data_IF_726385948926
#
_entry.id   IF_726385948926
#
_cell.length_a   1.000
_cell.length_b   1.000
_cell.length_c   1.000
_cell.angle_alpha   90.00
_cell.angle_beta   90.00
_cell.angle_gamma   90.00
#
_symmetry.space_group_name_H-M   'P 1'
#
loop_
_entity.id
_entity.type
_entity.pdbx_description
1 polymer ?
#
# COMPACT_ATOMS: atom_id res chain seq x y z
N UNK A 1 -8.09 -5.89 -6.67
CA UNK A 1 -7.10 -5.93 -6.51
C UNK A 1 -5.79 -6.70 -7.27
N UNK A 2 -4.84 -5.81 -7.33
CA UNK A 2 -3.54 -6.56 -8.52
C UNK A 2 -2.88 -7.52 -8.21
N UNK A 3 -2.71 -7.89 -6.75
CA UNK A 3 -2.48 -9.01 -6.00
C UNK A 3 -2.75 -10.47 -6.43
N UNK A 4 -4.01 -10.67 -7.13
CA UNK A 4 -4.31 -11.75 -8.16
C UNK A 4 -3.78 -12.44 -9.22
N UNK A 5 -2.59 -11.29 -9.62
CA UNK A 5 -1.94 -11.22 -11.00
C UNK A 5 -0.51 -11.00 -10.78
N UNK A 6 -0.13 -11.85 -9.55
CA UNK A 6 1.11 -11.66 -9.15
C UNK A 6 2.20 -12.17 -9.75
N UNK A 7 1.96 -13.22 -10.91
CA UNK A 7 2.53 -14.16 -11.90
C UNK A 7 2.57 -13.41 -13.36
N UNK A 8 1.64 -12.16 -13.62
CA UNK A 8 1.49 -11.93 -14.66
C UNK A 8 1.98 -9.71 -14.97
N UNK A 9 2.00 -9.27 -16.13
CA UNK A 9 2.63 -7.97 -16.26
C UNK A 9 1.18 -7.49 -15.74
N UNK A 10 1.95 -6.09 -15.37
CA UNK A 10 0.92 -4.99 -15.55
C UNK A 10 -0.25 -5.04 -16.46
N UNK A 11 0.46 -4.86 -17.71
CA UNK A 11 -0.41 -4.62 -18.78
C UNK A 11 -1.17 -5.68 -19.04
N UNK A 12 -0.98 -6.97 -18.52
CA UNK A 12 -1.32 -7.73 -18.68
C UNK A 12 -2.75 -7.90 -17.42
N UNK A 13 -2.74 -7.21 -16.58
CA UNK A 13 -3.26 -7.04 -15.55
C UNK A 13 -4.38 -6.17 -15.86
N UNK A 14 -4.09 -4.82 -16.59
CA UNK A 14 -4.95 -3.73 -17.20
C UNK A 14 -6.10 -4.80 -18.09
N UNK A 15 -5.26 -5.01 -19.07
CA UNK A 15 -6.03 -5.63 -20.42
C UNK A 15 -6.97 -6.51 -19.98
N UNK A 16 -7.08 -7.38 -18.88
CA UNK A 16 -7.72 -8.23 -18.19
C UNK A 16 -8.62 -7.40 -17.60
N UNK A 17 -8.82 -6.39 -16.80
CA UNK A 17 -9.87 -5.60 -16.04
C UNK A 17 -10.79 -4.85 -17.21
N UNK A 18 -9.96 -4.59 -18.63
CA UNK A 18 -10.88 -3.64 -19.02
C UNK A 18 -11.84 -5.09 -19.94
N UNK A 19 -11.35 -6.04 -20.33
CA UNK A 19 -12.08 -6.80 -21.05
C UNK A 19 -13.17 -7.61 -20.18
N UNK A 20 -12.87 -7.78 -18.93
CA UNK A 20 -14.65 -7.85 -17.70
C UNK A 20 -15.35 -6.30 -17.32
N UNK A 21 -14.82 -5.13 -18.42
CA UNK A 21 -15.89 -4.27 -17.72
C UNK A 21 -15.43 -3.71 -16.72
N UNK A 22 -14.21 -4.12 -15.86
CA UNK A 22 -13.90 -3.44 -14.78
C UNK A 22 -13.44 -1.82 -14.55
N UNK A 23 -14.33 -0.71 -14.14
CA UNK A 23 -13.49 0.90 -13.96
C UNK A 23 -12.54 1.17 -12.87
N UNK A 24 -12.86 0.36 -11.89
CA UNK A 24 -12.38 0.98 -10.65
C UNK A 24 -11.16 -0.12 -9.79
N UNK A 25 -9.81 0.63 -9.79
CA UNK A 25 -8.67 -0.48 -9.57
C UNK A 25 -8.60 -0.32 -7.84
N UNK A 26 -7.34 -1.51 -7.70
CA UNK A 26 -7.28 -1.37 -6.29
C UNK A 26 -5.60 -1.54 -6.55
N UNK A 27 -4.73 -0.99 -6.53
CA UNK A 27 -3.11 -1.08 -6.74
C UNK A 27 -2.49 -1.88 -5.57
N UNK A 28 -2.46 -3.35 -5.61
CA UNK A 28 -1.22 -4.10 -4.57
C UNK A 28 0.16 -3.42 -4.72
N UNK A 29 0.66 -2.99 -3.35
CA UNK A 29 1.76 -2.10 -3.13
C UNK A 29 2.95 -3.33 -2.83
N UNK A 30 2.96 -4.24 -3.91
CA UNK A 30 4.05 -5.73 -3.90
C UNK A 30 4.71 -5.56 -5.39
N UNK A 31 5.52 -6.33 -5.32
CA UNK A 31 6.19 -6.87 -6.57
C UNK A 31 5.64 -7.94 -7.83
N UNK A 32 5.30 -7.96 -8.98
CA UNK A 32 6.16 -7.11 -9.78
C UNK A 32 5.32 -5.81 -10.41
N UNK A 33 4.29 -5.65 -9.70
CA UNK A 33 3.74 -4.32 -10.35
C UNK A 33 3.87 -3.23 -10.32
N UNK A 34 3.84 -2.88 -8.72
CA UNK A 34 4.70 -1.67 -8.15
C UNK A 34 5.07 -2.15 -6.48
N UNK A 35 6.48 -2.20 -5.85
CA UNK A 35 6.64 -1.84 -4.62
C UNK A 35 7.82 -0.63 -4.03
N UNK A 36 7.18 0.17 -3.28
CA UNK A 36 7.87 1.22 -3.24
C UNK A 36 9.32 1.10 -2.38
N UNK A 37 9.79 0.37 -2.54
CA UNK A 37 11.21 -0.44 -1.89
C UNK A 37 12.21 -0.57 -3.00
N UNK A 38 11.36 -0.80 -4.27
CA UNK A 38 12.04 -1.05 -5.36
C UNK A 38 12.62 0.32 -6.35
N UNK A 39 12.51 1.51 -5.47
CA UNK A 39 12.77 3.03 -5.66
C UNK A 39 13.33 3.47 -5.01
N UNK A 40 14.92 3.92 -5.39
CA UNK A 40 15.88 4.98 -4.65
C UNK A 40 15.12 6.28 -4.39
N UNK A 41 14.66 6.69 -5.02
CA UNK A 41 13.97 8.27 -4.94
C UNK A 41 12.73 8.26 -5.26
N UNK A 42 12.09 9.26 -4.27
CA UNK A 42 10.63 9.48 -4.40
C UNK A 42 10.27 9.73 -6.05
N UNK A 43 11.07 10.62 -6.70
CA UNK A 43 10.61 11.22 -7.59
C UNK A 43 10.67 9.97 -8.79
N UNK A 44 11.41 9.17 -8.45
CA UNK A 44 11.36 7.43 -9.25
C UNK A 44 10.27 6.71 -9.22
N UNK A 45 9.68 6.45 -7.92
CA UNK A 45 8.54 5.92 -7.88
C UNK A 45 6.84 6.66 -8.26
N UNK A 46 7.36 7.99 -8.02
CA UNK A 46 6.45 9.16 -8.50
C UNK A 46 6.09 8.94 -9.92
N UNK A 47 7.18 8.98 -10.80
CA UNK A 47 7.08 8.51 -11.89
C UNK A 47 6.78 7.34 -12.55
N UNK A 48 6.79 6.03 -11.93
CA UNK A 48 6.32 5.28 -12.40
C UNK A 48 4.72 4.90 -11.85
N UNK A 49 4.27 5.74 -10.87
CA UNK A 49 3.18 5.29 -10.39
C UNK A 49 2.04 6.33 -12.09
N UNK A 50 2.54 7.23 -11.89
CA UNK A 50 2.19 8.23 -12.98
C UNK A 50 1.92 7.79 -14.38
N UNK A 51 2.94 6.57 -14.69
CA UNK A 51 2.96 6.02 -15.77
C UNK A 51 1.85 4.93 -15.38
N UNK A 52 1.45 4.15 -14.50
CA UNK A 52 0.67 3.38 -14.55
C UNK A 52 -0.88 4.12 -14.15
N UNK A 53 -0.98 5.24 -13.49
CA UNK A 53 -2.14 5.78 -13.51
C UNK A 53 -2.94 6.29 -15.31
N UNK A 54 -1.76 6.72 -15.77
CA UNK A 54 -1.85 7.43 -17.18
C UNK A 54 -2.35 6.01 -17.96
N UNK A 55 -2.03 4.44 -17.99
CA UNK A 55 -1.96 3.66 -18.43
C UNK A 55 -3.66 2.92 -18.72
N UNK A 56 -4.37 3.20 -16.96
CA UNK A 56 -5.53 3.02 -16.49
C UNK A 56 -6.56 3.89 -17.40
N UNK A 57 -6.03 5.04 -16.98
CA UNK A 57 -6.96 6.12 -17.59
C UNK A 57 -7.44 5.79 -19.04
N UNK A 58 -6.05 5.81 -20.14
CA UNK A 58 -6.32 5.81 -21.24
C UNK A 58 -7.47 4.43 -21.69
N UNK A 59 -7.31 3.38 -21.12
CA UNK A 59 -8.42 2.00 -20.64
C UNK A 59 -9.94 2.86 -20.31
N UNK A 60 -10.06 4.05 -19.77
CA UNK A 60 -11.00 4.60 -18.95
C UNK A 60 -11.32 3.72 -17.95
N UNK A 61 -10.18 3.45 -16.93
CA UNK A 61 -10.12 3.06 -15.79
C UNK A 61 -9.51 4.26 -14.64
N UNK A 62 -9.77 3.56 -13.24
CA UNK A 62 -9.26 4.82 -12.17
C UNK A 62 -8.73 3.90 -11.20
N UNK A 63 -7.60 4.56 -10.32
CA UNK A 63 -7.71 3.61 -8.72
C UNK A 63 -8.46 4.25 -7.99
N UNK A 64 -8.79 3.31 -6.82
CA UNK A 64 -9.96 3.64 -6.14
C UNK A 64 -9.14 3.59 -4.62
N UNK A 65 -8.52 2.76 -4.81
CA UNK A 65 -7.38 2.46 -3.97
C UNK A 65 -5.75 1.90 -3.85
N UNK A 66 -5.46 2.10 -2.75
CA UNK A 66 -3.88 1.94 -2.59
C UNK A 66 -3.86 1.08 -1.39
N UNK A 67 -3.33 -0.47 -1.76
CA UNK A 67 -2.86 -1.82 -0.39
C UNK A 67 -1.36 -1.49 -0.42
N UNK A 68 -1.02 -0.99 0.26
CA UNK A 68 0.66 -1.08 0.28
C UNK A 68 0.77 -2.59 0.71
N UNK A 69 1.85 -3.18 0.71
CA UNK A 69 1.70 -4.58 1.49
C UNK A 69 2.70 -4.13 2.55
N UNK A 70 2.27 -4.75 3.86
CA UNK A 70 2.58 -4.47 5.48
C UNK A 70 1.74 -5.98 6.15
N UNK A 71 1.58 -6.75 5.58
CA UNK A 71 1.33 -7.97 6.34
C UNK A 71 2.31 -9.11 6.72
N UNK A 72 3.36 -8.71 6.68
CA UNK A 72 4.36 -9.31 7.38
C UNK A 72 5.84 -8.22 7.02
N UNK A 73 7.14 -9.16 7.28
CA UNK A 73 8.29 -8.19 7.43
C UNK A 73 8.76 -7.49 6.23
N UNK A 74 9.27 -6.24 5.78
CA UNK A 74 9.71 -5.83 8.00
C UNK A 74 9.01 -4.67 8.50
N UNK A 75 7.51 -4.77 8.12
CA UNK A 75 6.89 -3.81 9.11
C UNK A 75 5.55 -4.68 10.29
N UNK A 76 5.68 -4.18 11.18
CA UNK A 76 4.65 -4.04 12.27
C UNK A 76 4.14 -3.38 13.27
N UNK A 77 2.42 -3.37 12.44
CA UNK A 77 1.75 -2.19 14.32
C UNK A 77 2.19 -2.36 15.41
N UNK A 78 2.53 -3.74 15.67
CA UNK A 78 2.17 -4.49 17.16
C UNK A 78 3.52 -4.49 17.53
N UNK A 79 4.80 -4.57 17.20
CA UNK A 79 6.20 -4.69 17.61
C UNK A 79 6.48 -4.32 18.97
N UNK A 80 7.04 -5.20 19.57
CA UNK A 80 7.53 -4.69 21.43
C UNK A 80 8.56 -3.39 21.04
N UNK A 81 9.23 -3.80 19.66
CA UNK A 81 10.70 -2.65 19.28
C UNK A 81 9.79 -1.55 18.62
N UNK A 82 9.99 -0.21 19.20
CA UNK A 82 9.73 0.88 18.81
C UNK A 82 10.41 1.26 17.58
N UNK A 83 11.60 0.90 17.09
CA UNK A 83 11.53 1.27 15.78
C UNK A 83 11.55 0.29 14.21
N UNK A 84 10.75 -1.04 14.90
CA UNK A 84 10.17 -1.74 13.60
C UNK A 84 8.76 -0.68 13.98
N UNK A 85 8.11 -0.21 14.72
CA UNK A 85 6.70 0.48 14.83
C UNK A 85 6.99 2.11 14.10
N UNK A 86 7.67 2.92 14.23
CA UNK A 86 8.44 4.28 13.31
C UNK A 86 8.58 3.71 12.30
N UNK A 87 9.20 2.38 11.85
CA UNK A 87 9.58 2.56 10.06
C UNK A 87 8.33 2.36 9.42
N UNK A 88 7.01 1.44 10.56
CA UNK A 88 5.67 0.90 9.69
C UNK A 88 5.09 2.30 9.51
N UNK A 89 4.90 3.40 10.46
CA UNK A 89 4.40 4.86 10.66
C UNK A 89 5.26 5.59 9.06
N UNK A 90 6.51 5.49 9.13
CA UNK A 90 7.19 6.64 7.41
C UNK A 90 6.51 5.63 6.62
N UNK A 91 6.48 4.39 6.39
CA UNK A 91 6.37 3.72 5.26
C UNK A 91 4.69 4.06 4.52
N UNK A 92 3.98 4.57 5.84
CA UNK A 92 2.46 4.46 5.36
C UNK A 92 2.65 5.97 5.21
N UNK A 93 3.26 6.97 5.18
CA UNK A 93 3.65 8.39 4.99
C UNK A 93 4.01 8.17 3.58
N UNK A 94 5.08 7.54 2.96
CA UNK A 94 5.21 7.24 1.60
C UNK A 94 3.72 6.76 1.22
N UNK A 95 3.40 5.52 1.23
CA UNK A 95 2.08 5.22 0.95
C UNK A 95 0.74 6.00 0.51
N UNK A 96 0.88 7.01 1.49
CA UNK A 96 -0.06 8.12 1.51
C UNK A 96 0.22 9.31 0.10
N UNK A 97 1.39 9.32 0.16
CA UNK A 97 2.13 10.08 -1.16
C UNK A 97 1.84 9.46 -2.86
N UNK A 98 2.13 8.27 -2.38
CA UNK A 98 2.02 7.53 -3.66
C UNK A 98 0.51 7.11 -3.94
N UNK A 99 -0.49 6.94 -3.00
CA UNK A 99 -1.65 7.19 -3.21
C UNK A 99 -2.80 8.34 -3.74
N UNK A 100 -1.97 9.51 -3.53
CA UNK A 100 -1.99 10.73 -3.90
C UNK A 100 -1.89 10.86 -5.78
N UNK A 101 -0.33 10.34 -5.95
CA UNK A 101 -0.11 10.22 -6.87
C UNK A 101 -1.02 9.03 -8.12
N UNK A 102 -1.64 8.30 -7.26
CA UNK A 102 -1.89 7.53 -8.33
C UNK A 102 -3.62 8.04 -8.40
N UNK A 103 -3.88 8.86 -7.93
CA UNK A 103 -4.85 9.52 -8.22
C UNK A 103 -6.20 9.65 -7.13
N UNK A 104 -6.01 8.84 -6.09
CA UNK A 104 -6.83 8.29 -4.94
C UNK A 104 -6.31 8.98 -3.28
N UNK A 105 -7.17 9.11 -2.83
CA UNK A 105 -7.50 9.35 -1.03
C UNK A 105 -7.45 8.57 -0.60
N UNK A 106 -7.30 7.32 -0.58
CA UNK A 106 -7.42 6.01 0.28
C UNK A 106 -6.53 4.76 0.11
N UNK A 107 -6.21 4.74 1.36
CA UNK A 107 -5.33 3.66 1.94
C UNK A 107 -5.74 2.81 2.01
N UNK A 108 -5.62 1.47 2.23
CA UNK A 108 -5.81 0.16 2.62
C UNK A 108 -4.90 -0.05 3.63
N UNK A 109 -5.02 -0.72 4.99
CA UNK A 109 -4.16 -1.11 5.86
C UNK A 109 -4.75 -2.31 6.80
N UNK A 110 -3.87 -3.34 6.68
CA UNK A 110 -3.95 -4.32 7.15
C UNK A 110 -3.38 -4.35 8.35
N UNK A 111 -4.07 -4.47 10.01
CA UNK A 111 -3.34 -4.41 10.94
C UNK A 111 -2.07 -5.35 11.09
N UNK A 112 -2.35 -6.90 10.70
CA UNK A 112 -1.76 -8.30 10.80
C UNK A 112 -1.93 -8.65 12.42
N UNK A 113 -1.04 -9.14 12.78
CA UNK A 113 -1.29 -9.62 14.20
C UNK A 113 -0.34 -9.63 14.98
N UNK A 114 0.43 -9.39 15.82
CA UNK A 114 1.50 -9.51 17.31
C UNK A 114 2.06 -10.50 17.33
N UNK A 115 3.09 -10.30 17.91
CA UNK A 115 3.67 -11.85 18.64
C UNK A 115 3.08 -12.96 19.21
N UNK A 116 3.29 -14.15 19.05
CA UNK A 116 1.94 -15.39 20.37
C UNK A 116 2.47 -15.03 20.66
N UNK A 117 3.68 -15.09 21.35
CA UNK A 117 4.51 -15.54 23.13
C UNK A 117 4.21 -14.30 23.64
N UNK A 118 3.41 -12.59 23.11
CA UNK A 118 2.98 -11.84 24.22
C UNK A 118 1.90 -11.51 24.45
N UNK A 119 1.35 -11.04 25.26
CA UNK A 119 -0.15 -11.02 25.53
C UNK A 119 -0.82 -10.33 24.74
N UNK A 120 -1.71 -10.24 24.33
CA UNK A 120 -2.83 -10.01 23.30
C UNK A 120 -2.87 -8.54 23.34
N UNK A 121 -3.31 -8.08 24.18
CA UNK A 121 -3.67 -6.79 24.94
C UNK A 121 -2.55 -6.33 24.89
N UNK A 122 -1.18 -6.18 25.12
CA UNK A 122 -0.01 -5.48 24.94
C UNK A 122 0.20 -5.30 23.54
N UNK A 123 -0.38 -6.48 22.57
CA UNK A 123 0.43 -6.05 21.27
C UNK A 123 -0.73 -5.13 20.48
N UNK A 124 -2.02 -5.24 21.38
CA UNK A 124 -2.99 -4.35 20.94
C UNK A 124 -3.09 -2.92 21.29
N UNK A 125 -2.62 -2.65 22.13
CA UNK A 125 -2.18 -1.38 22.41
C UNK A 125 -1.55 -0.36 21.78
N UNK A 126 -0.43 -1.57 21.60
CA UNK A 126 0.88 -0.66 20.47
C UNK A 126 0.20 -0.39 19.04
N UNK A 127 -0.25 -1.68 18.46
CA UNK A 127 -1.33 -1.18 17.14
C UNK A 127 -1.81 -0.54 17.65
N UNK A 128 -2.77 -0.21 18.23
CA UNK A 128 -3.73 1.33 18.19
C UNK A 128 -2.90 2.36 18.16
N UNK A 129 -1.47 2.26 19.39
CA UNK A 129 -0.87 3.91 19.23
C UNK A 129 -0.15 4.20 18.30
N UNK A 130 0.35 2.80 17.11
CA UNK A 130 0.63 3.44 15.77
C UNK A 130 -0.39 3.46 14.64
N UNK A 131 -1.09 3.07 14.98
CA UNK A 131 -2.42 2.98 13.80
C UNK A 131 -2.91 4.81 14.42
N UNK A 132 -3.14 4.84 15.43
CA UNK A 132 -3.53 6.65 15.74
C UNK A 132 -2.55 7.95 15.06
N UNK A 133 -1.31 7.11 15.17
CA UNK A 133 -0.34 8.65 14.35
C UNK A 133 -0.60 7.97 12.67
N UNK A 134 -0.49 7.14 12.39
CA UNK A 134 -0.73 6.85 10.74
C UNK A 134 -2.42 7.77 10.56
N UNK A 135 -3.03 7.56 11.19
CA UNK A 135 -4.44 8.78 11.36
C UNK A 135 -4.14 9.91 11.35
N UNK A 136 -3.55 10.06 12.33
CA UNK A 136 -3.26 11.59 12.35
C UNK A 136 -2.35 12.26 11.07
N UNK A 137 -1.48 11.63 10.77
CA UNK A 137 -0.84 12.11 9.38
C UNK A 137 -1.28 12.19 8.39
N UNK A 138 -2.67 11.45 8.19
CA UNK A 138 -3.34 11.43 7.10
C UNK A 138 -4.37 12.38 7.04
N UNK A 139 -5.18 12.72 8.11
CA UNK A 139 -6.00 14.47 8.11
C UNK A 139 -5.44 15.24 8.17
N UNK A 140 -3.83 15.71 7.63
CA UNK A 140 -2.98 16.35 7.22
C UNK A 140 -3.13 16.74 6.05
#
# INVERSE_FOLDING_TARGET
MSVQYVHYTFDYYLDSMHQCGIKNLDLWGGSPHYCRLDYLTSSSAERKLLEMRRKAESLGMKYVMYTPETLGYPYSFSAPEQPIRDRTVDYFDMAMDDALTLGTNRVFMNSGCGPLDIPREDSWKRAVETIHKICEMAEK
#
